data_IF_618463265337
#
_entry.id   IF_618463265337
#
_cell.length_a   1.000
_cell.length_b   1.000
_cell.length_c   1.000
_cell.angle_alpha   90.00
_cell.angle_beta   90.00
_cell.angle_gamma   90.00
#
_symmetry.space_group_name_H-M   'P 1'
#
loop_
_entity.id
_entity.type
_entity.pdbx_description
1 polymer ?
#
# COMPACT_ATOMS: atom_id res chain seq x y z
N UNK A 1 15.49 -20.04 -13.00
CA UNK A 1 16.81 -19.29 -12.49
C UNK A 1 16.12 -17.98 -12.09
N UNK A 2 15.29 -16.99 -13.07
CA UNK A 2 14.96 -15.50 -11.77
C UNK A 2 13.86 -15.84 -10.91
N UNK A 3 13.33 -16.87 -10.38
CA UNK A 3 12.50 -17.51 -9.45
C UNK A 3 13.32 -17.52 -8.09
N UNK A 4 14.19 -18.16 -8.25
CA UNK A 4 15.39 -17.99 -7.15
C UNK A 4 15.57 -16.39 -6.65
N UNK A 5 15.93 -15.65 -7.54
CA UNK A 5 16.39 -14.20 -7.03
C UNK A 5 14.95 -13.35 -6.40
N UNK A 6 13.91 -13.75 -7.06
CA UNK A 6 12.45 -13.72 -6.28
C UNK A 6 12.19 -13.48 -5.32
N UNK A 7 12.60 -15.25 -4.90
CA UNK A 7 12.34 -15.72 -4.09
C UNK A 7 12.86 -15.07 -2.79
N UNK A 8 14.31 -15.23 -2.77
CA UNK A 8 14.89 -14.36 -2.04
C UNK A 8 14.79 -13.07 -1.49
N UNK A 9 13.96 -12.26 -2.70
CA UNK A 9 13.41 -11.20 -2.31
C UNK A 9 12.27 -11.02 -1.44
N UNK A 10 11.39 -11.89 -1.55
CA UNK A 10 10.19 -11.95 -0.18
C UNK A 10 10.87 -12.67 0.65
N UNK A 11 11.50 -13.71 0.67
CA UNK A 11 12.44 -13.16 2.10
C UNK A 11 13.19 -12.24 2.78
N UNK A 12 13.78 -11.80 2.01
CA UNK A 12 14.28 -10.11 2.96
C UNK A 12 13.03 -9.15 2.84
N UNK A 13 12.17 -9.50 2.78
CA UNK A 13 11.06 -8.24 2.91
C UNK A 13 10.83 -7.76 4.17
N UNK A 14 10.74 -5.99 3.18
CA UNK A 14 10.56 -5.28 1.76
C UNK A 14 11.74 -4.96 1.36
N UNK A 15 12.09 -5.77 0.60
CA UNK A 15 13.63 -5.42 -0.13
C UNK A 15 12.79 -4.93 -1.58
N UNK A 16 13.57 -4.82 -2.44
CA UNK A 16 13.33 -4.34 -3.99
C UNK A 16 14.43 -5.06 -4.85
N UNK A 17 13.95 -5.92 -5.51
CA UNK A 17 15.78 -6.47 -6.61
C UNK A 17 15.65 -5.28 -7.36
N UNK A 18 17.08 -4.59 -7.39
CA UNK A 18 17.75 -4.19 -8.12
C UNK A 18 18.22 -4.94 -9.73
N UNK A 19 18.42 -3.86 -10.77
CA UNK A 19 18.56 -4.83 -11.72
C UNK A 19 20.61 -5.05 -11.81
N UNK A 20 21.45 -4.74 -10.76
CA UNK A 20 22.94 -4.50 -10.36
C UNK A 20 22.41 -6.19 -10.00
N UNK A 21 21.79 -6.41 -8.64
CA UNK A 21 21.54 -7.83 -7.68
C UNK A 21 20.91 -8.51 -9.01
N UNK A 22 19.92 -8.50 -9.51
CA UNK A 22 19.64 -9.41 -10.36
C UNK A 22 20.91 -9.74 -11.61
N UNK A 23 21.80 -9.18 -12.47
CA UNK A 23 22.57 -9.27 -13.08
C UNK A 23 24.40 -10.09 -12.51
N UNK A 24 24.19 -9.75 -11.29
CA UNK A 24 24.86 -10.45 -10.26
C UNK A 24 24.62 -11.83 -9.81
N UNK A 25 23.82 -12.11 -9.65
CA UNK A 25 23.03 -13.34 -9.32
C UNK A 25 23.32 -14.49 -10.45
N UNK A 26 22.31 -13.88 -11.49
CA UNK A 26 21.52 -14.15 -12.68
C UNK A 26 23.42 -14.28 -13.34
N UNK A 27 24.75 -14.14 -12.99
CA UNK A 27 25.83 -13.87 -14.25
C UNK A 27 25.49 -13.55 -15.21
N UNK A 28 24.45 -12.35 -15.73
CA UNK A 28 23.75 -12.36 -16.80
C UNK A 28 24.47 -10.51 -17.06
N UNK A 29 24.31 -10.38 -18.67
CA UNK A 29 24.66 -8.78 -19.12
C UNK A 29 23.26 -7.85 -18.46
N UNK A 30 23.62 -6.71 -17.93
CA UNK A 30 23.17 -5.75 -17.16
C UNK A 30 22.02 -5.42 -18.01
N UNK A 31 22.03 -5.06 -19.39
CA UNK A 31 21.14 -5.13 -20.36
C UNK A 31 20.05 -6.23 -20.26
N UNK A 32 19.95 -7.58 -19.96
CA UNK A 32 19.27 -8.49 -19.86
C UNK A 32 18.59 -8.54 -18.54
N UNK A 33 19.23 -8.09 -17.50
CA UNK A 33 18.94 -7.58 -15.94
C UNK A 33 17.68 -7.08 -16.00
N UNK A 34 18.17 -5.50 -16.59
CA UNK A 34 17.51 -4.85 -16.53
C UNK A 34 16.13 -4.97 -17.38
N UNK A 35 16.13 -5.81 -18.84
CA UNK A 35 15.01 -6.12 -19.50
C UNK A 35 13.74 -7.33 -18.35
N UNK A 36 14.64 -8.15 -17.54
CA UNK A 36 14.02 -8.66 -16.63
C UNK A 36 13.51 -8.25 -15.54
N UNK A 37 14.51 -7.36 -14.74
CA UNK A 37 13.66 -6.07 -13.66
C UNK A 37 12.47 -5.17 -14.59
N UNK A 38 12.47 -4.43 -15.44
CA UNK A 38 11.00 -4.00 -16.31
C UNK A 38 10.00 -4.74 -16.70
N UNK A 39 10.26 -6.59 -17.06
CA UNK A 39 8.94 -7.81 -17.02
C UNK A 39 8.77 -7.73 -15.70
N UNK A 40 9.34 -8.07 -14.26
CA UNK A 40 8.88 -8.37 -13.08
C UNK A 40 7.77 -6.58 -12.80
N UNK A 41 8.34 -5.34 -13.41
CA UNK A 41 7.34 -4.50 -12.93
C UNK A 41 6.25 -4.47 -13.76
N UNK A 42 6.01 -5.13 -14.87
CA UNK A 42 4.86 -4.94 -15.72
C UNK A 42 3.71 -6.51 -15.10
N UNK A 43 4.93 -7.48 -14.82
CA UNK A 43 4.13 -8.49 -13.69
C UNK A 43 3.32 -8.32 -12.76
N UNK A 44 3.88 -7.60 -11.82
CA UNK A 44 3.91 -6.79 -10.28
C UNK A 44 2.31 -5.49 -11.05
N UNK A 45 2.04 -4.86 -11.29
CA UNK A 45 1.08 -4.33 -12.01
C UNK A 45 -0.06 -4.74 -12.55
N UNK A 46 0.17 -5.92 -12.78
CA UNK A 46 -1.10 -6.77 -14.12
C UNK A 46 -1.65 -7.79 -12.80
N UNK A 47 -1.00 -8.26 -11.78
CA UNK A 47 -1.45 -9.13 -10.44
C UNK A 47 -1.85 -8.28 -9.33
N UNK A 48 -1.72 -6.76 -8.96
CA UNK A 48 -2.22 -5.83 -7.93
C UNK A 48 -3.54 -5.73 -7.71
N UNK A 49 -4.27 -5.54 -9.35
CA UNK A 49 -5.57 -5.87 -8.89
C UNK A 49 -6.38 -6.76 -8.47
N UNK A 50 -5.75 -8.69 -8.52
CA UNK A 50 -6.32 -9.41 -7.39
C UNK A 50 -6.03 -9.29 -6.41
N UNK A 51 -5.15 -8.86 -5.28
CA UNK A 51 -5.10 -8.39 -4.32
C UNK A 51 -5.34 -7.06 -3.62
N UNK A 52 -6.12 -6.18 -4.62
CA UNK A 52 -6.77 -5.26 -4.46
C UNK A 52 -7.96 -6.23 -3.98
N UNK A 53 -8.48 -6.53 -4.90
CA UNK A 53 -10.07 -7.44 -4.98
C UNK A 53 -10.23 -7.74 -3.89
N UNK A 54 -9.17 -9.18 -3.60
CA UNK A 54 -9.00 -9.72 -1.73
C UNK A 54 -9.20 -8.93 -1.02
N UNK A 55 -8.46 -7.81 -0.70
CA UNK A 55 -8.65 -6.57 0.19
C UNK A 55 -10.18 -6.23 0.67
N UNK A 56 -10.81 -5.84 -1.13
CA UNK A 56 -11.95 -5.08 -0.77
C UNK A 56 -12.86 -5.97 0.11
N UNK A 57 -13.04 -7.10 -0.39
CA UNK A 57 -14.08 -8.21 -0.44
C UNK A 57 -13.89 -8.39 1.29
N UNK A 58 -12.48 -8.61 1.82
CA UNK A 58 -12.25 -8.81 3.09
C UNK A 58 -12.73 -7.76 4.03
N UNK A 59 -12.68 -6.79 3.71
CA UNK A 59 -12.93 -5.62 4.38
C UNK A 59 -14.63 -5.03 4.45
N UNK A 60 -14.76 -5.77 2.72
CA UNK A 60 -16.61 -5.46 2.86
C UNK A 60 -17.69 -6.45 3.75
N UNK A 61 -17.15 -7.53 3.88
CA UNK A 61 -17.83 -8.42 5.06
C UNK A 61 -16.99 -8.19 5.85
N UNK A 62 -16.01 -7.40 6.94
CA UNK A 62 -15.37 -7.17 8.08
C UNK A 62 -16.68 -5.92 8.88
N UNK A 63 -16.86 -5.15 7.85
CA UNK A 63 -17.08 -4.12 7.99
C UNK A 63 -18.84 -3.72 7.28
N UNK A 64 -19.24 -5.17 7.09
CA UNK A 64 -20.78 -5.18 6.91
C UNK A 64 -21.56 -4.55 8.17
N UNK A 65 -22.32 -3.48 7.89
CA UNK A 65 -23.35 -2.91 8.53
C UNK A 65 -22.83 -2.40 9.90
N UNK A 66 -21.06 -2.25 10.00
CA UNK A 66 -20.70 -1.22 10.48
C UNK A 66 -20.54 0.29 10.88
N UNK A 67 -21.05 0.64 11.51
CA UNK A 67 -20.76 2.23 11.90
C UNK A 67 -20.07 3.22 13.07
N UNK A 68 -19.46 3.69 13.05
CA UNK A 68 -18.62 4.03 14.19
C UNK A 68 -19.90 5.19 14.55
N UNK A 69 -19.78 6.09 15.76
CA UNK A 69 -20.47 7.16 16.69
C UNK A 69 -20.33 8.38 15.31
N UNK A 70 -21.59 8.67 15.70
CA UNK A 70 -21.40 10.44 14.58
C UNK A 70 -20.77 11.16 14.94
N UNK A 71 -20.55 11.52 16.90
CA UNK A 71 -20.00 12.20 17.24
C UNK A 71 -18.16 11.93 17.02
N UNK A 72 -17.32 12.61 16.16
CA UNK A 72 -15.97 12.91 15.88
C UNK A 72 -15.00 12.40 17.47
N UNK A 73 -15.30 12.75 18.37
CA UNK A 73 -14.27 13.35 19.51
C UNK A 73 -14.98 12.04 20.40
N UNK A 74 -15.53 11.16 20.09
CA UNK A 74 -16.13 10.42 20.86
C UNK A 74 -14.48 9.04 20.85
N UNK A 75 -14.21 8.27 21.52
CA UNK A 75 -13.35 7.58 21.90
C UNK A 75 -13.40 6.06 20.94
N UNK A 76 -13.28 5.57 19.97
CA UNK A 76 -13.07 4.37 19.27
C UNK A 76 -12.21 3.28 19.42
N UNK A 77 -11.10 3.47 20.25
CA UNK A 77 -10.17 2.42 20.68
C UNK A 77 -10.56 1.04 20.72
N UNK A 78 -12.04 1.11 21.37
CA UNK A 78 -12.36 -0.05 21.98
C UNK A 78 -12.97 -0.60 20.74
N UNK A 79 -14.07 0.11 20.55
CA UNK A 79 -15.00 -0.02 18.94
C UNK A 79 -13.77 -1.22 18.14
N UNK A 80 -12.62 -0.35 17.58
CA UNK A 80 -11.57 -0.80 16.42
C UNK A 80 -10.57 -1.65 17.31
N UNK A 81 -10.41 -2.31 18.61
CA UNK A 81 -9.38 -2.88 19.15
C UNK A 81 -9.00 -4.30 18.70
N UNK A 82 -9.84 -5.45 17.62
CA UNK A 82 -9.25 -6.35 16.96
C UNK A 82 -9.83 -6.27 15.56
N UNK A 83 -10.26 -4.72 14.85
CA UNK A 83 -10.83 -4.78 13.55
C UNK A 83 -9.72 -4.08 12.61
N UNK A 84 -9.88 -4.59 11.62
CA UNK A 84 -8.68 -3.71 10.58
C UNK A 84 -8.81 -2.39 10.48
N UNK A 85 -7.36 -2.03 11.01
CA UNK A 85 -7.53 -0.65 11.14
C UNK A 85 -6.60 0.00 9.87
N UNK A 86 -7.16 0.74 8.91
CA UNK A 86 -6.89 1.36 7.64
C UNK A 86 -6.71 2.80 7.60
N UNK A 87 -5.23 3.22 7.48
CA UNK A 87 -5.27 4.20 6.72
C UNK A 87 -5.17 4.26 5.43
N UNK A 88 -5.35 5.90 5.02
CA UNK A 88 -4.71 6.81 3.69
C UNK A 88 -3.86 8.11 3.91
N UNK A 89 -2.85 8.31 3.41
CA UNK A 89 -2.21 9.58 3.57
C UNK A 89 -1.20 9.28 2.39
N UNK A 90 -0.50 10.41 2.16
CA UNK A 90 0.18 10.86 0.73
C UNK A 90 1.59 11.69 1.21
N UNK A 91 2.82 10.91 0.63
CA UNK A 91 4.02 11.10 0.98
C UNK A 91 4.83 11.56 -0.11
N UNK A 92 5.80 12.56 -0.51
CA UNK A 92 6.43 13.10 -1.28
C UNK A 92 7.96 12.32 -1.27
N UNK A 93 7.99 11.79 -2.38
CA UNK A 93 9.45 10.53 -2.53
C UNK A 93 10.54 11.66 -3.48
N UNK A 94 11.70 11.70 -2.82
CA UNK A 94 12.65 12.86 -3.77
C UNK A 94 13.36 11.91 -4.51
N UNK A 95 14.08 12.52 -5.66
CA UNK A 95 14.94 11.79 -6.50
C UNK A 95 16.46 12.68 -6.66
N UNK A 96 15.94 13.15 -5.57
CA UNK A 96 17.65 14.52 -5.07
C UNK A 96 18.06 14.51 -3.05
N UNK A 97 19.03 14.56 -3.24
CA UNK A 97 19.55 15.06 -2.19
C UNK A 97 19.05 16.25 -1.65
N UNK A 98 19.27 16.33 -0.32
CA UNK A 98 18.67 17.57 0.56
C UNK A 98 19.34 19.06 0.31
N UNK A 99 20.87 18.75 -0.52
CA UNK A 99 21.66 19.68 -0.76
C UNK A 99 21.25 20.23 -1.72
N UNK A 100 20.38 19.62 -2.58
CA UNK A 100 20.09 19.86 -3.99
C UNK A 100 18.65 20.93 -3.42
N UNK A 101 18.00 21.04 -2.39
CA UNK A 101 17.00 21.31 -1.84
C UNK A 101 16.72 22.88 -2.16
N UNK A 102 17.37 23.48 -2.29
CA UNK A 102 17.62 25.25 -2.64
C UNK A 102 16.84 25.39 -3.51
N UNK A 103 16.80 24.59 -4.42
CA UNK A 103 15.82 24.83 -6.33
C UNK A 103 14.63 24.56 -6.10
N UNK A 104 14.16 24.11 -5.34
CA UNK A 104 12.61 23.61 -5.30
C UNK A 104 11.55 24.64 -5.45
N UNK A 105 10.62 24.09 -5.65
CA UNK A 105 9.40 25.36 -5.97
C UNK A 105 8.49 25.74 -4.90
N UNK A 106 8.78 24.63 -3.77
CA UNK A 106 7.93 24.90 -2.29
C UNK A 106 8.81 26.09 -1.77
N UNK A 107 9.56 26.54 -1.91
CA UNK A 107 10.36 27.40 -0.85
C UNK A 107 9.17 29.01 -1.65
N UNK A 108 8.59 28.62 -2.53
CA UNK A 108 7.80 29.99 -3.26
C UNK A 108 6.04 29.74 -2.95
N UNK A 109 6.05 28.03 -2.87
CA UNK A 109 4.82 27.86 -2.77
C UNK A 109 4.60 27.02 -1.75
N UNK A 110 3.58 27.32 -0.65
CA UNK A 110 3.05 25.68 0.24
C UNK A 110 3.03 24.80 -0.15
N UNK A 111 2.91 23.54 0.13
CA UNK A 111 2.38 21.94 -0.45
C UNK A 111 3.42 21.25 -0.52
N UNK A 112 2.88 19.68 -0.19
CA UNK A 112 3.26 18.86 -1.00
C UNK A 112 3.79 18.29 -2.66
N UNK A 113 2.37 19.31 -2.97
CA UNK A 113 2.67 19.06 -4.56
C UNK A 113 3.47 20.03 -5.12
N UNK A 114 3.37 21.54 -4.86
CA UNK A 114 4.64 21.92 -5.09
C UNK A 114 6.71 21.54 -4.75
N UNK A 115 6.77 20.58 -3.92
CA UNK A 115 7.91 19.86 -3.40
C UNK A 115 7.97 19.13 -4.60
N UNK A 116 7.28 18.50 -5.45
CA UNK A 116 7.72 17.61 -6.31
C UNK A 116 9.04 18.04 -7.66
N UNK A 117 8.46 19.69 -7.98
CA UNK A 117 8.90 20.32 -8.46
C UNK A 117 10.00 21.21 -8.03
N UNK A 118 11.09 21.27 -9.26
CA UNK A 118 12.02 21.94 -9.01
C UNK A 118 11.25 23.60 -9.41
N UNK A 119 11.47 25.09 -8.70
CA UNK A 119 11.37 26.36 -9.15
C UNK A 119 11.44 26.94 -10.60
N UNK A 120 10.69 27.16 -11.39
CA UNK A 120 10.17 28.16 -12.37
C UNK A 120 12.12 28.19 -12.71
N UNK A 121 12.60 29.33 -11.60
CA UNK A 121 14.25 29.91 -12.30
C UNK A 121 15.07 28.61 -12.69
N UNK A 122 14.76 27.61 -12.11
CA UNK A 122 15.84 25.82 -12.54
C UNK A 122 14.91 25.44 -13.82
N UNK A 123 13.93 26.27 -14.56
CA UNK A 123 13.17 25.41 -15.24
C UNK A 123 11.88 24.27 -14.74
N UNK A 124 11.30 24.56 -13.73
CA UNK A 124 10.24 23.98 -13.21
C UNK A 124 10.10 22.46 -13.51
N UNK A 125 11.08 21.45 -13.47
CA UNK A 125 11.00 20.10 -14.03
C UNK A 125 10.86 19.22 -12.73
N UNK A 126 10.12 18.39 -13.01
CA UNK A 126 9.75 17.33 -12.03
C UNK A 126 11.02 16.51 -11.38
N UNK A 127 11.01 16.59 -10.10
CA UNK A 127 11.97 15.37 -9.62
C UNK A 127 11.59 14.69 -8.84
N UNK A 128 10.28 15.13 -7.60
CA UNK A 128 9.88 13.92 -6.74
C UNK A 128 8.57 13.30 -7.48
N UNK A 129 7.68 12.69 -6.61
CA UNK A 129 6.66 11.86 -6.81
C UNK A 129 6.20 11.89 -5.72
N UNK A 130 4.90 12.22 -5.65
CA UNK A 130 3.62 11.97 -5.09
C UNK A 130 3.10 11.03 -4.89
N UNK A 131 2.90 10.52 -3.89
CA UNK A 131 2.76 9.05 -3.47
C UNK A 131 1.62 8.96 -2.52
N UNK A 132 0.11 7.93 -2.72
CA UNK A 132 -0.79 7.94 -2.10
C UNK A 132 -0.91 6.77 -1.24
N UNK A 133 -1.29 6.35 -0.23
CA UNK A 133 -0.94 5.18 0.61
C UNK A 133 -2.17 5.10 1.11
N UNK A 134 -2.53 3.81 0.52
CA UNK A 134 -3.68 2.83 1.15
C UNK A 134 -3.48 1.74 2.05
N UNK A 135 -3.18 1.69 3.54
CA UNK A 135 -2.57 0.16 4.34
C UNK A 135 -3.27 0.10 5.28
N UNK A 136 -3.37 -1.01 5.59
CA UNK A 136 -4.40 -2.03 6.66
C UNK A 136 -2.93 -2.63 7.73
N UNK A 137 -3.33 -2.40 9.15
CA UNK A 137 -2.20 -2.14 9.96
C UNK A 137 -2.12 -4.03 10.16
N UNK A 138 -0.70 -4.44 9.86
CA UNK A 138 -0.62 -5.75 9.49
C UNK A 138 -0.76 -6.06 8.21
N UNK A 139 -1.72 -5.57 7.61
CA UNK A 139 -1.82 -6.01 6.75
C UNK A 139 -1.44 -5.53 5.12
N UNK A 140 -2.09 -5.63 4.12
CA UNK A 140 -1.26 -5.67 2.42
C UNK A 140 -1.72 -4.04 2.38
N UNK A 141 -1.04 -3.29 1.78
CA UNK A 141 -0.96 -1.96 1.20
C UNK A 141 -0.42 -1.49 0.21
N UNK A 142 -1.06 -0.46 -0.41
CA UNK A 142 -1.24 0.15 -2.30
C UNK A 142 -1.16 1.15 -2.24
N UNK A 143 0.63 1.21 -3.15
CA UNK A 143 0.85 3.18 -3.28
C UNK A 143 0.30 3.24 -4.42
N UNK A 144 0.07 4.77 -4.79
CA UNK A 144 -0.16 4.94 -6.20
C UNK A 144 0.38 6.73 -6.43
N UNK A 145 1.10 6.24 -7.68
CA UNK A 145 1.64 7.71 -7.88
C UNK A 145 0.82 8.85 -8.70
N UNK A 146 0.49 10.06 -7.83
CA UNK A 146 -0.30 11.06 -7.77
C UNK A 146 -0.08 12.06 -8.07
N UNK A 147 -0.96 13.12 -9.59
CA UNK A 147 -0.43 14.50 -9.37
C UNK A 147 -0.47 15.39 -8.64
N UNK A 148 -1.84 15.19 -7.60
CA UNK A 148 -1.55 16.22 -6.43
C UNK A 148 -3.16 15.61 -5.97
N UNK A 149 -3.15 16.18 -4.37
CA UNK A 149 -3.93 15.87 -2.92
C UNK A 149 -4.97 16.51 -3.60
N UNK A 150 -5.44 16.29 -4.36
CA UNK A 150 -7.21 17.17 -4.67
C UNK A 150 -8.18 16.12 -4.19
N UNK A 151 -9.59 16.13 -3.93
CA UNK A 151 -10.76 14.84 -3.68
C UNK A 151 -10.68 14.68 -5.70
N UNK A 152 -11.17 14.93 -6.73
CA UNK A 152 -10.87 14.39 -7.23
C UNK A 152 -9.86 13.26 -8.36
N UNK A 153 -8.53 13.70 -7.51
CA UNK A 153 -7.29 12.45 -8.08
C UNK A 153 -7.80 11.37 -6.48
N UNK A 154 -7.75 11.71 -5.31
CA UNK A 154 -7.86 10.64 -4.18
C UNK A 154 -8.73 9.57 -3.90
N UNK A 155 -10.07 10.54 -4.14
CA UNK A 155 -11.22 10.06 -3.97
C UNK A 155 -12.09 8.94 -4.63
N UNK A 156 -11.50 9.20 -6.04
CA UNK A 156 -11.59 7.89 -6.99
C UNK A 156 -10.77 6.83 -6.68
N UNK A 157 -9.71 7.26 -6.44
CA UNK A 157 -8.57 6.07 -5.97
C UNK A 157 -8.49 5.04 -4.31
N UNK A 158 -9.35 5.86 -3.51
CA UNK A 158 -9.94 5.54 -2.41
C UNK A 158 -10.92 4.47 -2.86
N UNK A 159 -12.22 5.22 -2.91
CA UNK A 159 -13.56 4.50 -3.58
C UNK A 159 -12.92 2.95 -4.20
N UNK A 160 -12.24 3.03 -5.13
CA UNK A 160 -11.43 1.36 -6.13
C UNK A 160 -11.28 0.86 -4.72
N UNK A 161 -10.40 1.10 -3.66
CA UNK A 161 -9.41 0.15 -3.20
C UNK A 161 -10.44 -0.47 -1.64
N UNK A 162 -11.28 0.86 -1.07
CA UNK A 162 -11.90 0.55 -0.11
C UNK A 162 -13.75 0.73 -0.14
N UNK A 163 -14.68 -0.08 0.84
CA UNK A 163 -15.93 -0.60 0.56
C UNK A 163 -15.80 1.02 1.33
N UNK A 164 -17.70 1.39 1.02
CA UNK A 164 -17.70 2.62 2.22
C UNK A 164 -17.95 2.81 2.93
N UNK A 165 -18.53 1.58 3.50
CA UNK A 165 -18.39 1.42 5.23
C UNK A 165 -17.31 1.49 6.27
N UNK A 166 -15.93 1.00 5.15
CA UNK A 166 -14.72 0.75 5.91
C UNK A 166 -14.53 1.58 6.90
N UNK A 167 -14.09 1.67 7.95
CA UNK A 167 -13.22 3.03 9.14
C UNK A 167 -12.39 3.39 8.31
N UNK A 168 -11.95 4.62 8.25
CA UNK A 168 -11.13 4.87 7.31
C UNK A 168 -9.90 5.86 7.64
N UNK A 169 -8.85 6.23 8.20
CA UNK A 169 -8.14 6.87 8.94
C UNK A 169 -7.14 7.67 8.40
N UNK A 170 -7.30 9.08 8.31
CA UNK A 170 -6.12 10.25 7.75
C UNK A 170 -5.98 10.88 8.19
N UNK A 171 -5.06 11.62 7.80
CA UNK A 171 -4.62 13.31 8.14
C UNK A 171 -5.81 14.65 8.10
N UNK A 172 -5.52 15.62 8.58
CA UNK A 172 -6.72 16.54 8.35
C UNK A 172 -6.70 17.17 6.59
N UNK A 173 -6.09 16.58 5.77
CA UNK A 173 -5.60 16.80 4.48
C UNK A 173 -6.91 16.36 4.04
N UNK A 174 -7.39 15.42 4.15
CA UNK A 174 -8.53 14.65 3.53
C UNK A 174 -10.50 14.94 4.16
N UNK A 175 -10.07 16.00 4.50
CA UNK A 175 -11.92 16.78 4.78
C UNK A 175 -13.14 16.24 3.49
N UNK A 176 -12.69 15.86 2.45
CA UNK A 176 -13.51 15.26 1.71
C UNK A 176 -13.93 14.36 1.52
N UNK A 177 -13.54 13.49 2.45
CA UNK A 177 -13.73 11.88 2.99
C UNK A 177 -15.10 11.65 3.47
N UNK A 178 -15.42 13.16 4.18
CA UNK A 178 -16.55 12.95 5.18
C UNK A 178 -18.00 13.06 4.82
N UNK A 179 -18.01 13.51 3.40
CA UNK A 179 -19.44 13.02 2.88
C UNK A 179 -19.53 11.95 2.01
N UNK A 180 -18.27 10.73 1.98
CA UNK A 180 -17.51 9.68 1.30
C UNK A 180 -18.39 8.68 2.14
N UNK A 181 -17.22 8.79 3.15
CA UNK A 181 -17.12 7.36 4.53
C UNK A 181 -17.73 8.18 5.51
N UNK A 182 -18.53 7.11 5.44
CA UNK A 182 -19.45 7.82 7.18
C UNK A 182 -18.53 7.28 8.21
N UNK A 183 -17.45 6.46 8.00
CA UNK A 183 -16.79 5.85 9.54
C UNK A 183 -15.55 6.53 9.21
N UNK A 184 -15.26 7.95 8.27
CA UNK A 184 -13.99 8.56 8.23
C UNK A 184 -13.66 8.91 9.97
N UNK A 185 -12.53 9.00 10.07
CA UNK A 185 -12.16 9.61 10.89
C UNK A 185 -10.63 10.70 10.89
N UNK A 186 -10.33 11.69 11.17
CA UNK A 186 -9.05 12.20 11.14
C UNK A 186 -8.26 12.88 11.90
N UNK A 187 -7.12 12.75 12.02
CA UNK A 187 -5.89 13.28 12.93
C UNK A 187 -5.61 14.59 12.41
N UNK A 188 -5.15 16.05 13.45
CA UNK A 188 -4.80 17.01 12.69
C UNK A 188 -3.32 17.10 13.60
N UNK A 189 -2.31 16.93 12.62
CA UNK A 189 -0.74 17.09 12.84
C UNK A 189 -0.44 18.65 12.88
N UNK A 190 -1.31 19.39 12.30
CA UNK A 190 -1.09 20.74 12.45
C UNK A 190 -1.86 22.10 14.04
N UNK A 191 -2.20 20.79 15.12
CA UNK A 191 -3.06 21.38 16.20
C UNK A 191 -2.08 21.69 17.25
N UNK A 192 -2.63 23.20 17.06
CA UNK A 192 -2.08 24.01 18.69
C UNK A 192 -2.65 23.45 19.99
N UNK A 193 -1.37 24.36 20.60
CA UNK A 193 -1.97 23.41 22.57
C UNK A 193 -2.76 24.68 22.58
N UNK A 194 -3.74 24.28 23.71
CA UNK A 194 -4.53 25.11 24.18
C UNK A 194 -3.75 25.60 25.61
N UNK A 195 -2.65 25.13 25.87
CA UNK A 195 -1.33 25.85 27.00
C UNK A 195 -0.82 26.68 25.94
N UNK A 196 -0.74 27.73 26.13
CA UNK A 196 0.05 29.20 25.70
C UNK A 196 1.51 28.33 25.57
N UNK A 197 2.29 27.99 26.66
CA UNK A 197 3.58 27.42 26.54
C UNK A 197 3.88 26.71 25.38
N UNK A 198 3.32 26.08 25.03
CA UNK A 198 3.58 24.81 24.02
C UNK A 198 3.01 25.52 23.15
N UNK A 199 4.08 25.61 21.72
CA UNK A 199 3.15 25.75 20.19
C UNK A 199 2.42 24.60 19.79
N UNK A 200 2.83 23.59 20.02
CA UNK A 200 1.68 22.22 19.51
C UNK A 200 1.02 21.50 20.48
N UNK A 201 0.02 21.13 20.16
CA UNK A 201 -0.79 20.06 21.16
C UNK A 201 -0.19 18.66 20.91
N UNK A 202 -0.01 17.72 22.19
CA UNK A 202 0.68 16.54 22.44
C UNK A 202 -0.36 15.22 21.51
N UNK A 203 -1.52 15.96 21.83
CA UNK A 203 -2.16 14.65 20.94
C UNK A 203 -2.21 14.39 19.40
N UNK A 204 -1.87 15.83 18.75
CA UNK A 204 -1.67 16.31 17.10
C UNK A 204 -1.45 15.14 16.59
N UNK A 205 -0.95 13.81 16.91
CA UNK A 205 -0.43 12.56 16.19
C UNK A 205 -1.32 11.39 16.13
N UNK A 206 -2.02 11.41 17.51
CA UNK A 206 -2.95 10.36 18.29
C UNK A 206 -4.02 11.11 18.90
N UNK A 207 -5.05 11.00 18.74
CA UNK A 207 -6.16 11.56 20.07
C UNK A 207 -7.49 10.31 19.34
N UNK A 208 -7.75 9.77 20.82
CA UNK A 208 -8.96 9.19 20.62
C UNK A 208 -9.46 7.48 19.69
N UNK A 209 -8.59 7.35 19.91
CA UNK A 209 -7.66 5.90 18.83
C UNK A 209 -7.84 6.24 17.52
N UNK A 210 -7.43 7.74 16.95
CA UNK A 210 -7.43 8.17 15.48
C UNK A 210 -5.88 8.42 15.30
N UNK A 211 -5.51 7.89 14.32
CA UNK A 211 -4.00 8.11 14.09
C UNK A 211 -3.78 7.52 12.75
N UNK A 212 -2.86 8.44 11.70
CA UNK A 212 -2.40 7.68 10.63
C UNK A 212 -1.22 7.01 10.44
N UNK A 213 -0.50 6.52 11.70
CA UNK A 213 0.80 5.81 11.34
C UNK A 213 1.27 4.63 10.52
N UNK A 214 0.17 3.79 10.35
CA UNK A 214 0.09 2.66 9.84
C UNK A 214 0.76 3.30 8.45
N UNK A 215 0.07 4.42 7.68
CA UNK A 215 0.27 4.54 6.47
C UNK A 215 1.93 5.09 6.43
N UNK A 216 2.57 6.05 7.61
CA UNK A 216 3.87 6.66 7.80
C UNK A 216 4.67 5.96 8.08
N UNK A 217 4.57 4.66 8.70
CA UNK A 217 5.44 3.26 8.74
C UNK A 217 5.99 2.98 7.41
N UNK A 218 4.57 2.74 6.66
CA UNK A 218 4.89 2.16 5.01
C UNK A 218 5.53 2.90 4.16
N UNK A 219 5.82 4.39 4.47
CA UNK A 219 5.69 5.62 3.73
C UNK A 219 7.75 5.26 4.26
N UNK A 220 8.25 5.21 5.31
CA UNK A 220 9.21 5.27 6.01
C UNK A 220 10.21 3.70 5.03
N UNK A 221 8.86 2.87 5.10
CA UNK A 221 9.92 1.14 3.88
C UNK A 221 10.53 1.56 3.22
N UNK A 222 9.19 2.26 1.92
CA UNK A 222 9.31 3.01 0.91
C UNK A 222 10.58 3.92 0.70
N UNK A 223 10.51 4.97 1.45
CA UNK A 223 12.05 5.53 1.18
C UNK A 223 13.05 5.10 1.20
N UNK A 224 13.00 3.94 2.46
CA UNK A 224 14.49 2.91 2.49
C UNK A 224 14.60 1.99 1.46
N UNK A 225 13.54 1.60 0.71
CA UNK A 225 13.73 0.55 -0.58
C UNK A 225 14.08 1.75 -1.87
N UNK A 226 13.45 2.70 -1.93
CA UNK A 226 13.85 3.51 -3.06
C UNK A 226 14.79 4.18 -2.96
N UNK A 227 15.93 4.13 -1.85
CA UNK A 227 17.05 4.87 -2.23
C UNK A 227 18.19 3.51 -2.10
N UNK A 228 17.43 2.15 -2.35
CA UNK A 228 18.36 1.59 -3.05
C UNK A 228 18.00 1.76 -4.37
N UNK A 229 17.31 2.36 -5.22
CA UNK A 229 17.22 2.53 -6.38
C UNK A 229 18.02 3.70 -7.08
N UNK A 230 19.10 4.22 -6.08
CA UNK A 230 20.00 5.72 -6.27
C UNK A 230 18.93 6.88 -6.74
N UNK A 231 18.11 6.65 -7.58
CA UNK A 231 17.56 7.71 -8.11
C UNK A 231 16.09 7.27 -9.10
N UNK A 232 14.80 8.14 -8.15
CA UNK A 232 13.82 7.16 -8.62
C UNK A 232 13.36 8.42 -10.27
N UNK A 233 12.95 8.01 -11.32
CA UNK A 233 12.62 8.59 -12.55
C UNK A 233 10.91 8.89 -12.37
N UNK A 234 10.48 10.00 -11.95
CA UNK A 234 9.09 10.20 -11.63
C UNK A 234 8.44 9.52 -12.85
N UNK A 235 8.99 9.27 -14.39
CA UNK A 235 8.29 9.26 -15.49
C UNK A 235 7.45 7.53 -14.91
N UNK A 236 8.31 6.92 -14.46
CA UNK A 236 8.46 5.26 -13.89
C UNK A 236 7.97 5.14 -12.34
N UNK A 237 7.44 6.09 -11.81
CA UNK A 237 7.15 6.27 -10.32
C UNK A 237 5.94 4.86 -10.45
N UNK A 238 5.30 5.13 -11.08
CA UNK A 238 3.96 3.74 -11.26
C UNK A 238 4.56 2.48 -10.88
N UNK A 239 5.73 2.39 -12.03
CA UNK A 239 5.90 0.87 -11.94
C UNK A 239 6.87 0.64 -10.49
N UNK A 240 7.52 1.45 -10.05
CA UNK A 240 8.12 1.47 -8.88
C UNK A 240 7.19 1.23 -7.87
N UNK A 241 6.52 1.54 -7.39
CA UNK A 241 5.08 1.37 -6.65
C UNK A 241 4.32 0.59 -6.62
N UNK A 242 3.91 0.05 -8.10
CA UNK A 242 3.00 -0.84 -8.33
C UNK A 242 4.03 -2.68 -7.72
N UNK A 243 5.09 -2.24 -8.42
CA UNK A 243 6.14 -3.43 -7.47
C UNK A 243 6.27 -3.98 -6.33
N UNK A 244 6.52 -2.61 -5.19
CA UNK A 244 6.86 -2.59 -3.88
C UNK A 244 5.63 -3.12 -3.05
N UNK A 245 4.11 -2.45 -4.05
CA UNK A 245 2.96 -3.16 -3.76
C UNK A 245 2.43 -4.48 -3.73
N UNK A 246 3.08 -4.60 -4.72
CA UNK A 246 2.98 -6.41 -5.16
C UNK A 246 3.73 -6.86 -4.01
N UNK A 247 4.88 -6.53 -3.65
CA UNK A 247 6.21 -7.43 -3.07
C UNK A 247 5.56 -7.87 -1.50
N UNK A 248 5.15 -6.29 -0.78
CA UNK A 248 4.00 -6.11 0.11
C UNK A 248 3.05 -7.16 0.13
N UNK A 249 2.19 -7.56 -0.96
CA UNK A 249 0.90 -7.90 -0.67
C UNK A 249 0.94 -9.51 -0.57
N UNK A 250 2.20 -9.81 -1.75
CA UNK A 250 2.43 -11.40 -1.84
C UNK A 250 3.10 -11.86 -1.04
N UNK A 251 3.70 -11.08 0.28
CA UNK A 251 3.89 -11.58 1.90
C UNK A 251 2.52 -12.00 2.43
N UNK A 252 1.46 -10.94 2.47
CA UNK A 252 0.53 -10.91 3.34
C UNK A 252 -0.52 -12.41 2.60
N UNK A 253 -0.50 -12.49 1.50
CA UNK A 253 -1.89 -12.98 0.82
C UNK A 253 -1.36 -14.44 0.49
N UNK A 254 0.15 -14.34 0.31
CA UNK A 254 1.04 -15.40 -0.31
C UNK A 254 0.75 -15.11 -2.11
N UNK A 255 1.49 -16.11 -3.18
CA UNK A 255 2.01 -15.68 -4.74
C UNK A 255 0.81 -17.01 -5.09
N UNK A 256 0.24 -18.07 -4.35
CA UNK A 256 -0.32 -19.26 -4.38
C UNK A 256 -1.75 -18.65 -5.18
N UNK A 257 -2.27 -17.40 -4.61
CA UNK A 257 -3.73 -16.74 -4.41
C UNK A 257 -3.91 -16.04 -6.03
N UNK A 258 -2.55 -15.92 -7.02
CA UNK A 258 -2.56 -15.26 -8.24
C UNK A 258 -2.41 -16.89 -8.93
N UNK A 259 -2.06 -17.84 -8.56
CA UNK A 259 -2.07 -18.60 -9.74
C UNK A 259 -3.42 -19.39 -9.08
N UNK A 260 -4.18 -19.84 -8.77
CA UNK A 260 -5.52 -20.42 -8.71
C UNK A 260 -6.50 -19.28 -9.95
N UNK A 261 -5.98 -18.13 -10.09
CA UNK A 261 -7.23 -17.39 -11.10
C UNK A 261 -6.99 -18.18 -12.48
N UNK A 262 -5.92 -17.99 -12.99
CA UNK A 262 -5.69 -18.53 -14.54
C UNK A 262 -6.49 -20.07 -14.73
N UNK A 263 -6.94 -20.93 -13.62
CA UNK A 263 -7.48 -21.84 -14.09
C UNK A 263 -9.36 -21.55 -14.30
N UNK A 264 -9.66 -20.19 -13.67
CA UNK A 264 -11.01 -19.78 -13.85
C UNK A 264 -10.91 -19.07 -15.64
N UNK A 265 -9.42 -18.33 -15.80
CA UNK A 265 -10.25 -17.79 -17.15
C UNK A 265 -9.41 -18.38 -18.56
N UNK A 266 -9.08 -19.66 -18.05
CA UNK A 266 -8.80 -20.77 -18.75
C UNK A 266 -9.70 -21.84 -19.19
N UNK A 267 -10.99 -21.94 -18.48
CA UNK A 267 -12.38 -22.26 -18.66
C UNK A 267 -13.33 -21.87 -19.54
N UNK A 268 -13.52 -20.71 -19.85
CA UNK A 268 -14.49 -20.11 -21.09
C UNK A 268 -13.87 -20.07 -22.42
N UNK A 269 -13.03 -21.35 -22.87
CA UNK A 269 -12.98 -22.04 -24.19
C UNK A 269 -13.86 -22.93 -24.44
N UNK A 270 -15.31 -23.23 -24.04
CA UNK A 270 -16.20 -23.98 -24.76
C UNK A 270 -17.50 -24.10 -24.99
N UNK A 271 -18.25 -23.68 -25.95
CA UNK A 271 -19.73 -24.07 -26.36
C UNK A 271 -20.75 -23.10 -25.48
N UNK A 272 -21.80 -23.16 -26.62
CA UNK A 272 -22.82 -22.05 -26.42
C UNK A 272 -23.76 -23.07 -26.38
N UNK A 273 -25.03 -21.84 -26.10
CA UNK A 273 -26.65 -22.28 -26.02
C UNK A 273 -27.16 -22.87 -24.67
N UNK A 274 -28.37 -21.92 -24.32
CA UNK A 274 -29.39 -22.51 -23.56
C UNK A 274 -29.65 -22.55 -22.12
N UNK A 275 -30.23 -21.71 -21.72
CA UNK A 275 -31.62 -21.41 -20.81
C UNK A 275 -31.36 -21.94 -20.10
N UNK A 276 -31.50 -21.65 -18.49
CA UNK A 276 -32.14 -22.13 -16.76
C UNK A 276 -31.47 -23.18 -16.45
N UNK A 277 -31.09 -23.23 -15.10
CA UNK A 277 -31.15 -23.84 -14.39
C UNK A 277 -30.54 -23.05 -12.98
N UNK A 278 -31.22 -22.79 -11.87
CA UNK A 278 -31.11 -22.76 -10.82
C UNK A 278 -30.46 -24.17 -9.74
N UNK A 279 -29.47 -24.30 -9.16
CA UNK A 279 -28.54 -24.99 -8.37
C UNK A 279 -27.84 -24.76 -7.71
N UNK A 280 -27.70 -24.57 -6.83
CA UNK A 280 -26.34 -24.55 -5.40
C UNK A 280 -25.35 -25.86 -5.67
N UNK A 281 -24.22 -24.97 -5.86
CA UNK A 281 -23.23 -26.10 -5.27
C UNK A 281 -21.87 -25.39 -3.80
N UNK A 282 -22.67 -25.74 -2.68
CA UNK A 282 -22.00 -25.46 -1.55
C UNK A 282 -20.66 -26.61 -1.71
N UNK A 283 -19.39 -26.09 -1.77
CA UNK A 283 -18.35 -26.87 -1.03
C UNK A 283 -16.61 -25.71 -0.79
N UNK A 284 -17.38 -25.35 0.32
CA UNK A 284 -16.71 -23.85 1.04
C UNK A 284 -16.08 -24.52 1.92
N UNK A 285 -14.91 -25.48 1.25
CA UNK A 285 -14.14 -26.01 2.18
C UNK A 285 -12.56 -25.46 1.88
N UNK A 286 -12.51 -24.42 3.25
CA UNK A 286 -10.87 -23.66 3.27
C UNK A 286 -10.82 -22.63 3.58
N UNK A 287 -11.87 -22.10 3.78
CA UNK A 287 -11.52 -20.28 4.04
C UNK A 287 -11.68 -19.92 5.34
N UNK A 288 -11.58 -20.89 6.25
CA UNK A 288 -11.50 -20.45 7.87
C UNK A 288 -10.28 -20.08 8.11
N UNK A 289 -9.84 -19.01 7.94
CA UNK A 289 -8.60 -18.36 8.76
C UNK A 289 -7.96 -16.76 8.20
N UNK A 290 -8.53 -16.43 7.98
CA UNK A 290 -8.21 -14.99 7.28
C UNK A 290 -8.52 -13.78 8.51
N UNK A 291 -8.32 -14.64 9.61
CA UNK A 291 -8.64 -13.61 11.24
C UNK A 291 -7.16 -12.60 10.67
N UNK A 292 -7.13 -11.16 10.50
CA UNK A 292 -5.99 -10.08 10.51
C UNK A 292 -6.13 -9.58 12.12
N UNK A 293 -5.54 -10.58 12.64
CA UNK A 293 -5.22 -10.47 14.07
C UNK A 293 -3.85 -11.39 14.67
N UNK A 294 -2.79 -10.70 14.86
CA UNK A 294 -2.03 -11.08 15.65
C UNK A 294 -1.25 -12.17 16.55
N UNK A 295 -0.60 -12.71 15.31
CA UNK A 295 0.70 -13.77 15.60
C UNK A 295 1.46 -13.03 14.59
N UNK A 296 3.02 -12.89 15.44
CA UNK A 296 3.88 -12.62 15.11
C UNK A 296 5.01 -13.35 14.40
N UNK A 297 4.36 -14.90 14.31
CA UNK A 297 4.89 -15.80 13.68
C UNK A 297 4.56 -16.04 12.01
N UNK A 298 5.58 -15.87 11.32
CA UNK A 298 5.50 -16.04 9.82
C UNK A 298 5.74 -17.83 9.41
N UNK A 299 4.91 -17.92 8.41
CA UNK A 299 4.85 -19.58 8.44
C UNK A 299 6.08 -20.37 8.85
N UNK A 300 5.89 -21.10 9.70
CA UNK A 300 7.35 -21.82 10.20
C UNK A 300 6.57 -23.38 10.12
N UNK A 301 7.14 -23.83 8.87
CA UNK A 301 7.38 -25.07 8.09
C UNK A 301 8.20 -25.48 7.25
N UNK A 302 9.51 -25.45 8.47
CA UNK A 302 10.67 -26.13 7.32
C UNK A 302 10.59 -27.34 8.44
N UNK A 303 9.92 -29.00 7.66
CA UNK A 303 10.06 -30.15 7.73
C UNK A 303 11.48 -30.64 7.36
N UNK A 304 12.59 -30.25 8.03
CA UNK A 304 13.84 -30.97 8.17
C UNK A 304 14.43 -32.28 9.73
N UNK A 305 14.51 -33.45 9.22
CA UNK A 305 14.30 -34.33 10.19
C UNK A 305 15.89 -33.83 10.69
N UNK A 306 16.21 -33.95 12.35
CA UNK A 306 17.29 -34.14 12.44
C UNK A 306 17.18 -35.20 13.64
N UNK A 307 17.98 -36.20 14.19
CA UNK A 307 17.69 -36.99 14.80
C UNK A 307 18.00 -36.83 16.19
N UNK A 308 16.80 -37.70 16.61
CA UNK A 308 16.85 -38.35 18.15
C UNK A 308 18.22 -39.11 18.35
N UNK A 309 18.82 -38.60 19.34
CA UNK A 309 19.39 -39.58 20.06
C UNK A 309 20.02 -38.93 21.35
N UNK A 310 19.88 -39.68 22.50
CA UNK A 310 20.73 -39.76 24.07
C UNK A 310 19.60 -38.10 24.15
#
# INVERSE_FOLDING_TARGET
MFGVVFYESMIQHPKVVTSIEISKRLRISYKGAASLKKRLQVFASQQLPKYKQLTFDALDREFKDFSLPLDEDTDITEIMENKPYVCADTVVLYSASQRANQGRKRYRYSGSTSSIYLSDKLGGKQVGTLEHTIAIKQGPVFFHSVPNQKMNTLGPIIKNHLPLQTPLMTDSAYQFLWNIYKNHRQINHSAHSKDARYKWARNRWSKNGVHSQVAEGNHRLLKTAFSSYCYIRPENSTRYLNEFSFLKNAHVFGLDVICESEAMLAGDDIACNDVDDVRNVGDARGWDRLSFGSDPRGPLELAVGIGRKG
#
